data_IF_575223524446
#
_entry.id   IF_575223524446
#
_cell.length_a   1.000
_cell.length_b   1.000
_cell.length_c   1.000
_cell.angle_alpha   90.00
_cell.angle_beta   90.00
_cell.angle_gamma   90.00
#
_symmetry.space_group_name_H-M   'P 1'
#
loop_
_entity.id
_entity.type
_entity.pdbx_description
1 polymer ?
#
# COMPACT_ATOMS: atom_id res chain seq x y z
N UNK A 1 28.98 22.29 -31.98
CA UNK A 1 28.99 20.76 -32.57
C UNK A 1 27.72 20.18 -32.51
N UNK A 2 27.00 18.97 -32.73
CA UNK A 2 25.73 18.54 -33.13
C UNK A 2 25.30 18.17 -31.44
N UNK A 3 26.45 17.88 -30.20
CA UNK A 3 26.08 17.87 -29.19
C UNK A 3 26.57 18.64 -27.82
N UNK A 4 27.42 19.35 -28.92
CA UNK A 4 28.36 20.76 -27.94
C UNK A 4 28.75 21.48 -28.42
N UNK A 5 29.87 22.38 -27.70
CA UNK A 5 30.47 23.79 -28.78
C UNK A 5 31.82 23.27 -28.06
N UNK A 6 32.75 23.11 -28.98
CA UNK A 6 34.48 23.56 -28.90
C UNK A 6 35.05 24.30 -28.89
N UNK A 7 35.89 24.98 -28.24
CA UNK A 7 36.60 25.97 -27.97
C UNK A 7 37.80 25.75 -28.02
N UNK A 8 38.74 26.12 -28.57
CA UNK A 8 40.67 25.65 -28.88
C UNK A 8 41.24 27.12 -28.24
N UNK A 9 42.32 27.77 -27.57
CA UNK A 9 42.80 28.39 -27.34
C UNK A 9 44.78 28.69 -28.87
N UNK A 10 44.76 29.31 -28.13
CA UNK A 10 46.52 29.44 -29.27
C UNK A 10 47.41 28.46 -28.41
N UNK A 11 46.93 28.35 -27.15
CA UNK A 11 48.33 27.18 -26.17
C UNK A 11 47.40 26.10 -26.18
N UNK A 12 46.44 25.59 -26.77
CA UNK A 12 45.99 24.60 -27.04
C UNK A 12 45.23 24.36 -25.76
N UNK A 13 44.98 25.16 -25.03
CA UNK A 13 43.64 24.86 -23.74
C UNK A 13 42.17 24.73 -24.97
N UNK A 14 41.85 23.69 -24.47
CA UNK A 14 40.34 23.42 -25.20
C UNK A 14 39.04 23.20 -23.82
N UNK A 15 38.03 23.68 -24.52
CA UNK A 15 37.03 23.37 -23.09
C UNK A 15 35.72 22.99 -24.22
N UNK A 16 35.22 21.62 -24.06
CA UNK A 16 34.02 21.34 -24.48
C UNK A 16 32.49 21.98 -23.31
N UNK A 17 31.43 22.19 -24.25
CA UNK A 17 30.54 22.56 -23.54
C UNK A 17 29.07 21.86 -24.11
N UNK A 18 28.39 21.04 -23.64
CA UNK A 18 27.27 20.31 -24.30
C UNK A 18 26.13 21.03 -24.04
N UNK A 19 25.58 21.34 -25.43
CA UNK A 19 24.04 21.70 -25.12
C UNK A 19 23.14 21.51 -24.96
N UNK A 20 22.75 20.01 -24.15
CA UNK A 20 22.01 19.96 -22.77
C UNK A 20 22.46 18.71 -21.77
N UNK A 21 21.59 18.77 -20.84
CA UNK A 21 21.88 17.38 -20.07
C UNK A 21 21.51 16.40 -21.27
N UNK A 22 21.96 15.00 -20.98
CA UNK A 22 22.12 14.07 -22.02
C UNK A 22 20.57 12.91 -20.76
N UNK A 23 20.58 12.92 -20.09
CA UNK A 23 19.65 12.53 -19.49
C UNK A 23 18.76 11.61 -19.62
N UNK A 24 18.66 11.06 -20.88
CA UNK A 24 17.90 9.74 -21.79
C UNK A 24 19.47 8.61 -21.90
N UNK A 25 20.68 8.88 -21.90
CA UNK A 25 21.68 8.10 -21.89
C UNK A 25 21.46 7.04 -20.57
N UNK A 26 21.47 5.92 -20.68
CA UNK A 26 21.55 4.78 -19.88
C UNK A 26 22.80 4.46 -19.75
N UNK A 27 22.99 3.53 -18.85
CA UNK A 27 24.62 2.53 -18.69
C UNK A 27 24.70 2.07 -19.97
N UNK A 28 25.93 1.76 -20.62
CA UNK A 28 26.04 1.71 -21.68
C UNK A 28 26.02 2.45 -22.98
N UNK A 29 25.33 3.45 -23.29
CA UNK A 29 24.52 4.15 -24.06
C UNK A 29 25.87 5.44 -24.00
N UNK A 30 26.06 6.23 -25.07
CA UNK A 30 27.06 7.18 -25.29
C UNK A 30 26.60 8.24 -26.70
N UNK A 31 27.24 9.02 -26.70
CA UNK A 31 26.99 10.19 -27.75
C UNK A 31 28.68 10.42 -28.12
N UNK A 32 29.00 10.25 -29.31
CA UNK A 32 30.45 10.48 -29.81
C UNK A 32 30.35 11.66 -30.60
N UNK A 33 31.44 12.49 -30.57
CA UNK A 33 31.19 13.97 -31.35
C UNK A 33 32.75 14.11 -31.49
N UNK A 34 33.24 14.76 -32.52
CA UNK A 34 34.94 14.66 -33.07
C UNK A 34 35.10 16.10 -34.00
N UNK A 35 35.40 16.77 -33.43
CA UNK A 35 35.74 18.07 -33.69
C UNK A 35 37.35 18.02 -34.57
N UNK A 36 37.48 18.64 -35.60
CA UNK A 36 38.84 18.75 -36.33
C UNK A 36 39.29 20.04 -35.87
N UNK A 37 40.57 20.38 -35.12
CA UNK A 37 41.42 21.42 -35.10
C UNK A 37 42.79 21.20 -35.68
N UNK A 38 43.21 22.78 -36.14
CA UNK A 38 44.41 23.05 -37.25
C UNK A 38 45.50 24.14 -36.03
N UNK A 39 46.63 23.63 -36.74
CA UNK A 39 47.71 23.94 -36.05
C UNK A 39 47.62 25.30 -36.84
N UNK A 40 48.69 26.90 -37.05
CA UNK A 40 48.78 27.86 -37.52
C UNK A 40 49.87 27.59 -38.99
N UNK A 41 50.06 26.23 -39.13
CA UNK A 41 50.40 25.49 -40.58
C UNK A 41 49.68 25.09 -41.23
N UNK A 42 48.61 24.66 -41.04
CA UNK A 42 47.52 23.89 -41.55
C UNK A 42 47.04 22.80 -41.36
N UNK A 43 48.10 22.31 -40.34
CA UNK A 43 48.71 20.30 -40.08
C UNK A 43 47.08 20.26 -39.04
N UNK A 44 46.33 19.23 -39.62
CA UNK A 44 44.80 18.87 -38.69
C UNK A 44 45.41 18.07 -37.96
N UNK A 45 44.57 18.02 -36.94
CA UNK A 45 44.11 17.05 -35.78
C UNK A 45 42.86 16.89 -35.24
N UNK A 46 42.57 16.19 -34.63
CA UNK A 46 41.19 15.74 -33.82
C UNK A 46 41.49 15.71 -32.45
N UNK A 47 40.08 16.46 -32.00
CA UNK A 47 39.28 16.20 -30.99
C UNK A 47 38.00 15.11 -30.71
N UNK A 48 38.03 14.00 -30.14
CA UNK A 48 36.90 13.27 -29.57
C UNK A 48 36.20 13.26 -28.47
N UNK A 49 35.17 13.62 -28.18
CA UNK A 49 34.24 14.21 -26.98
C UNK A 49 33.15 12.53 -27.13
N UNK A 50 33.22 11.93 -25.94
CA UNK A 50 32.63 10.85 -25.44
C UNK A 50 31.76 11.59 -24.32
N UNK A 51 30.46 11.61 -24.75
CA UNK A 51 29.46 11.49 -23.67
C UNK A 51 29.37 9.92 -23.15
N UNK A 52 29.27 9.59 -22.05
CA UNK A 52 29.02 8.10 -21.82
C UNK A 52 27.43 8.37 -20.32
N UNK A 53 26.05 7.46 -20.61
CA UNK A 53 25.44 7.28 -19.99
C UNK A 53 25.72 7.00 -18.83
N UNK A 54 24.62 7.43 -17.88
CA UNK A 54 24.41 6.70 -16.43
C UNK A 54 23.00 6.74 -16.43
N UNK A 55 22.84 5.21 -15.53
CA UNK A 55 21.20 5.32 -15.19
C UNK A 55 20.63 6.31 -14.29
N UNK A 56 20.19 6.64 -14.92
CA UNK A 56 18.82 7.51 -13.88
C UNK A 56 18.01 6.82 -12.87
N UNK A 57 17.79 7.42 -12.03
CA UNK A 57 16.61 6.77 -11.06
C UNK A 57 15.19 6.98 -11.09
N UNK A 58 14.49 5.78 -11.57
CA UNK A 58 13.20 5.87 -11.75
C UNK A 58 12.33 6.47 -10.87
N UNK A 59 11.47 7.21 -10.94
CA UNK A 59 10.36 8.15 -9.94
C UNK A 59 9.00 6.94 -10.31
N UNK A 60 8.76 6.28 -8.91
CA UNK A 60 7.61 5.62 -8.53
C UNK A 60 6.93 6.12 -7.65
N UNK A 61 6.09 6.02 -7.80
CA UNK A 61 4.28 6.39 -7.27
C UNK A 61 4.18 5.24 -5.87
N UNK A 62 3.30 6.10 -4.32
CA UNK A 62 3.26 4.66 -3.45
C UNK A 62 1.50 5.64 -3.17
N UNK A 63 1.03 4.00 -2.37
CA UNK A 63 -0.38 3.95 -2.47
C UNK A 63 -0.62 4.36 -0.56
N UNK A 64 -1.80 4.51 -0.03
CA UNK A 64 -2.37 4.50 1.18
C UNK A 64 -4.09 3.73 0.85
N UNK A 65 -4.10 2.85 1.17
CA UNK A 65 -5.65 3.28 1.72
C UNK A 65 -5.72 2.41 3.04
N UNK A 66 -7.39 2.80 3.07
CA UNK A 66 -7.89 2.38 3.87
C UNK A 66 -9.05 1.77 4.09
N UNK A 67 -9.65 0.59 4.52
CA UNK A 67 -11.18 0.01 4.17
C UNK A 67 -11.69 -0.47 5.26
N UNK A 68 -13.00 -0.61 5.88
CA UNK A 68 -13.41 -1.12 6.95
C UNK A 68 -13.36 -2.90 7.08
N UNK A 69 -13.32 -3.57 8.04
CA UNK A 69 -13.59 -4.86 8.39
C UNK A 69 -15.22 -5.35 7.80
N UNK A 70 -15.06 -6.28 7.79
CA UNK A 70 -16.26 -6.96 7.84
C UNK A 70 -16.56 -8.22 7.95
N UNK A 71 -17.80 -9.09 8.21
CA UNK A 71 -17.82 -10.11 9.02
C UNK A 71 -17.46 -11.43 7.87
N UNK A 72 -16.41 -11.16 6.78
CA UNK A 72 -16.03 -11.87 5.94
C UNK A 72 -14.18 -10.94 5.13
N UNK A 73 -13.38 -11.23 5.39
CA UNK A 73 -11.72 -11.49 4.32
C UNK A 73 -12.30 -10.23 3.79
N UNK A 74 -11.71 -9.05 3.58
CA UNK A 74 -12.14 -7.66 2.73
C UNK A 74 -10.58 -8.12 1.70
N UNK A 75 -10.62 -6.94 0.39
CA UNK A 75 -9.77 -6.87 -0.66
C UNK A 75 -10.41 -5.33 -1.25
N UNK A 76 -8.91 -5.06 -1.41
CA UNK A 76 -8.86 -3.83 -1.95
C UNK A 76 -7.60 -3.74 -3.23
N UNK A 77 -7.83 -2.68 -4.06
CA UNK A 77 -6.37 -2.61 -5.29
C UNK A 77 -6.66 -1.35 -5.49
N UNK A 78 -5.84 -1.71 -6.24
CA UNK A 78 -5.31 0.36 -7.37
C UNK A 78 -4.16 0.01 -7.97
N UNK A 79 -3.56 0.83 -8.76
CA UNK A 79 -2.55 1.14 -9.82
C UNK A 79 -1.46 1.97 -9.02
N UNK A 80 0.12 1.79 -9.18
CA UNK A 80 1.26 2.11 -9.06
C UNK A 80 1.49 2.44 -10.45
N UNK A 81 2.04 3.73 -10.52
CA UNK A 81 3.08 4.01 -11.27
C UNK A 81 4.40 4.44 -11.79
N UNK A 82 5.31 3.90 -12.70
CA UNK A 82 6.71 4.09 -12.80
C UNK A 82 6.75 5.26 -13.88
N UNK A 83 8.22 6.21 -13.70
CA UNK A 83 8.38 7.19 -14.94
C UNK A 83 9.84 7.19 -14.84
N UNK A 84 11.09 7.01 -15.85
CA UNK A 84 12.35 6.71 -15.65
C UNK A 84 12.55 6.97 -17.19
N UNK A 85 14.27 8.32 -17.05
CA UNK A 85 13.86 8.96 -18.18
C UNK A 85 14.52 8.84 -19.51
N UNK A 86 15.77 7.36 -18.97
CA UNK A 86 16.42 6.69 -19.28
C UNK A 86 15.96 5.12 -19.85
N UNK A 87 15.26 4.95 -19.31
CA UNK A 87 14.56 3.80 -19.48
C UNK A 87 12.81 3.49 -19.15
N UNK A 88 12.08 4.06 -20.34
CA UNK A 88 10.83 4.40 -20.34
C UNK A 88 10.17 2.90 -20.76
N UNK A 89 10.71 1.81 -20.49
CA UNK A 89 9.97 0.50 -20.22
C UNK A 89 10.26 -0.01 -18.59
N UNK A 90 10.91 0.98 -17.83
CA UNK A 90 10.69 0.55 -16.39
C UNK A 90 9.28 0.19 -16.12
N UNK A 91 9.25 -1.36 -15.67
CA UNK A 91 7.88 -1.55 -15.22
C UNK A 91 8.32 -2.60 -13.58
N UNK A 92 7.17 -2.58 -13.10
CA UNK A 92 7.04 -3.17 -11.92
C UNK A 92 7.64 -4.94 -12.04
N UNK A 93 8.39 -5.29 -10.77
CA UNK A 93 8.29 -6.48 -10.80
C UNK A 93 7.52 -7.11 -10.36
N UNK A 94 6.74 -8.02 -10.92
CA UNK A 94 5.60 -8.81 -10.35
C UNK A 94 6.28 -9.71 -9.14
N UNK A 95 5.29 -9.57 -8.22
CA UNK A 95 5.24 -10.05 -6.68
C UNK A 95 4.31 -10.67 -5.71
N UNK A 96 4.45 -11.61 -5.43
CA UNK A 96 2.85 -12.00 -4.05
C UNK A 96 3.85 -11.79 -3.12
N UNK A 97 3.29 -11.18 -2.10
CA UNK A 97 3.89 -10.67 -0.91
C UNK A 97 2.98 -11.27 -0.05
N UNK A 98 3.53 -12.04 1.02
CA UNK A 98 2.88 -12.61 1.97
C UNK A 98 3.11 -11.39 3.64
N UNK A 99 1.57 -11.19 3.92
CA UNK A 99 1.81 -10.00 5.10
C UNK A 99 0.75 -10.75 6.57
N UNK A 100 1.51 -10.19 7.35
CA UNK A 100 1.00 -10.55 8.73
C UNK A 100 -0.81 -10.50 8.94
N UNK A 101 -1.29 -9.64 7.97
CA UNK A 101 -2.79 -9.36 8.07
C UNK A 101 -3.33 -9.59 6.52
N UNK A 102 -2.63 -9.49 5.69
CA UNK A 102 -3.10 -10.41 4.53
C UNK A 102 -1.86 -10.11 3.61
N UNK A 103 -2.43 -10.76 2.27
CA UNK A 103 -1.29 -10.78 1.14
C UNK A 103 -1.95 -10.06 0.18
N UNK A 104 -0.39 -9.40 -0.62
CA UNK A 104 -0.78 -8.48 -1.87
C UNK A 104 0.29 -8.90 -2.79
N UNK A 105 -0.73 -8.92 -3.86
CA UNK A 105 0.28 -9.17 -5.63
C UNK A 105 0.25 -7.75 -6.07
N UNK A 106 1.15 -7.82 -6.66
CA UNK A 106 1.34 -6.60 -7.94
C UNK A 106 1.92 -6.95 -9.57
N UNK A 107 1.37 -6.73 -10.64
CA UNK A 107 1.91 -6.91 -12.05
C UNK A 107 3.06 -6.37 -12.59
N UNK A 108 3.11 -6.07 -13.60
CA UNK A 108 4.13 -5.34 -13.99
C UNK A 108 3.77 -4.04 -14.67
N UNK A 109 2.33 -4.09 -14.65
CA UNK A 109 1.87 -2.56 -14.94
C UNK A 109 1.54 -1.98 -13.53
N UNK A 110 2.01 -1.94 -12.41
CA UNK A 110 1.54 -1.82 -11.44
C UNK A 110 0.39 -1.58 -10.62
N UNK A 111 -0.42 -2.82 -11.51
CA UNK A 111 -1.87 -3.04 -10.51
C UNK A 111 -1.56 -3.56 -9.63
N UNK A 112 -1.67 -3.70 -8.50
CA UNK A 112 -1.80 -4.23 -7.09
C UNK A 112 -3.47 -4.76 -6.42
N UNK A 113 -3.08 -6.02 -5.56
CA UNK A 113 -4.53 -6.65 -5.10
C UNK A 113 -3.99 -6.95 -3.82
N UNK A 114 -4.69 -6.50 -2.77
CA UNK A 114 -4.68 -6.64 -1.73
C UNK A 114 -5.54 -7.73 -0.78
N UNK A 115 -5.40 -8.87 -0.31
CA UNK A 115 -6.85 -9.45 0.52
C UNK A 115 -6.22 -9.80 1.74
N UNK A 116 -6.98 -9.72 2.76
CA UNK A 116 -7.33 -10.05 4.51
C UNK A 116 -7.23 -11.21 4.58
N UNK A 117 -6.18 -11.33 5.43
CA UNK A 117 -6.33 -13.10 5.42
C UNK A 117 -7.47 -13.61 6.64
N UNK A 118 -8.14 -11.99 7.39
CA UNK A 118 -9.20 -12.77 8.04
C UNK A 118 -10.07 -11.58 8.11
N UNK A 119 -11.53 -12.05 8.75
CA UNK A 119 -12.47 -10.92 8.37
C UNK A 119 -12.12 -9.43 9.89
N UNK A 120 -11.62 -9.85 11.09
CA UNK A 120 -11.04 -8.84 11.90
C UNK A 120 -12.08 -8.51 12.86
N UNK A 121 -13.30 -9.01 13.29
CA UNK A 121 -14.50 -9.04 13.73
C UNK A 121 -13.97 -8.58 15.15
N UNK A 122 -12.76 -8.79 15.69
CA UNK A 122 -12.34 -8.33 16.50
C UNK A 122 -11.64 -7.17 16.95
N UNK A 123 -11.90 -6.24 15.80
CA UNK A 123 -11.51 -4.80 15.66
C UNK A 123 -13.46 -3.46 15.97
N UNK A 124 -13.48 -3.22 17.17
CA UNK A 124 -14.31 -2.32 17.24
C UNK A 124 -14.00 -0.98 16.80
N UNK A 125 -14.77 -0.24 16.70
CA UNK A 125 -14.83 1.49 16.03
C UNK A 125 -14.08 1.24 16.82
N UNK A 126 -12.99 2.47 16.50
CA UNK A 126 -11.72 2.87 16.36
C UNK A 126 -10.26 2.18 16.58
N UNK A 127 -10.50 0.85 16.79
CA UNK A 127 -9.28 0.08 16.59
C UNK A 127 -9.14 -0.10 14.79
N UNK A 128 -7.90 -0.59 14.75
CA UNK A 128 -7.58 -0.70 13.63
C UNK A 128 -6.39 -1.57 13.11
N UNK A 129 -6.13 -2.26 12.34
CA UNK A 129 -4.49 -2.55 11.74
C UNK A 129 -3.88 -2.38 10.49
N UNK A 130 -2.81 -2.25 10.62
CA UNK A 130 -1.97 -1.67 9.67
C UNK A 130 -1.10 -2.22 8.96
N UNK A 131 -0.76 -2.03 7.96
CA UNK A 131 0.27 -3.10 7.08
C UNK A 131 0.89 -2.29 5.94
N UNK A 132 2.05 -2.16 5.86
CA UNK A 132 3.21 -1.64 4.44
C UNK A 132 3.93 -3.04 4.18
N UNK A 133 3.88 -3.11 2.93
CA UNK A 133 3.96 -4.20 1.42
C UNK A 133 5.40 -3.03 0.36
N UNK A 134 6.06 -3.44 0.93
CA UNK A 134 7.66 -2.91 -0.05
C UNK A 134 7.26 -3.51 -1.29
N UNK A 135 7.51 -2.89 -2.94
CA UNK A 135 7.52 -3.28 -4.11
C UNK A 135 8.52 -2.71 -4.75
N UNK A 136 9.16 -3.24 -6.23
CA UNK A 136 9.95 -2.88 -6.86
C UNK A 136 10.02 -3.22 -8.26
N UNK A 137 10.54 -2.07 -9.23
CA UNK A 137 10.88 -1.81 -10.58
C UNK A 137 11.70 -2.99 -11.08
N UNK A 138 11.95 -2.69 -12.16
CA UNK A 138 13.33 -3.73 -12.60
C UNK A 138 14.48 -3.05 -12.50
N UNK A 139 14.80 -1.69 -12.67
CA UNK A 139 15.50 -0.95 -12.11
C UNK A 139 16.71 -0.61 -10.72
N UNK A 140 15.23 -1.72 -10.08
CA UNK A 140 15.74 -1.62 -8.39
C UNK A 140 15.06 -0.41 -8.18
N UNK A 141 14.40 0.36 -8.50
CA UNK A 141 13.71 1.80 -7.88
C UNK A 141 12.46 0.89 -6.74
N UNK A 142 12.34 1.43 -5.43
CA UNK A 142 11.69 1.05 -4.43
C UNK A 142 10.42 1.76 -4.40
N UNK A 143 9.25 0.66 -4.02
CA UNK A 143 8.14 1.92 -3.35
C UNK A 143 7.19 0.97 -2.46
N UNK A 144 6.28 1.88 -2.04
CA UNK A 144 5.24 1.27 -0.69
C UNK A 144 4.00 1.62 -1.26
N UNK A 145 3.21 0.40 -0.12
CA UNK A 145 1.70 0.36 -0.25
C UNK A 145 1.04 0.21 1.04
N UNK A 146 0.70 0.96 1.88
CA UNK A 146 0.18 1.12 3.20
C UNK A 146 -1.26 0.52 2.98
N UNK A 147 -1.62 -0.24 3.76
CA UNK A 147 -3.15 -0.95 3.93
C UNK A 147 -3.57 -0.47 5.08
N UNK A 148 -4.82 -0.28 5.72
CA UNK A 148 -5.53 0.20 6.60
C UNK A 148 -6.79 -0.48 7.20
N UNK A 149 -6.70 -1.87 7.42
CA UNK A 149 -8.42 -2.63 7.96
C UNK A 149 -8.83 -1.59 9.50
N UNK A 150 -9.43 -0.90 9.24
CA UNK A 150 -10.95 -0.14 10.25
C UNK A 150 -11.63 -1.23 11.11
N UNK A 151 -11.89 -1.26 12.64
CA UNK A 151 -12.29 -1.66 13.05
C UNK A 151 -14.09 -1.61 12.54
N UNK A 152 -14.79 -2.11 12.78
CA UNK A 152 -16.84 -1.59 12.89
C UNK A 152 -17.14 -2.21 13.91
N UNK A 153 -18.52 -2.15 14.03
CA UNK A 153 -19.18 -2.58 15.51
C UNK A 153 -20.19 -4.07 15.14
N UNK A 154 -19.88 -5.48 15.70
CA UNK A 154 -19.95 -6.06 15.36
C UNK A 154 -21.70 -6.50 16.76
N UNK A 155 -22.60 -6.90 16.33
CA UNK A 155 -23.64 -6.91 16.87
C UNK A 155 -23.88 -8.23 18.10
N UNK A 156 -23.85 -7.95 19.20
CA UNK A 156 -23.67 -8.81 20.15
C UNK A 156 -25.26 -9.77 19.68
N UNK A 157 -24.63 -10.83 19.90
CA UNK A 157 -26.11 -12.51 20.39
C UNK A 157 -26.53 -12.82 21.00
N UNK A 158 -27.67 -12.66 21.69
CA UNK A 158 -27.87 -12.80 22.98
C UNK A 158 -29.09 -14.21 23.06
N UNK A 159 -28.81 -14.97 23.76
CA UNK A 159 -29.32 -16.44 23.79
C UNK A 159 -31.16 -16.00 24.22
N UNK A 160 -31.95 -16.99 24.11
CA UNK A 160 -33.80 -16.84 24.66
C UNK A 160 -33.92 -17.91 25.54
N UNK A 161 -34.95 -17.83 26.09
CA UNK A 161 -35.14 -18.93 27.39
C UNK A 161 -36.97 -19.07 27.04
N UNK A 162 -37.08 -20.06 27.11
CA UNK A 162 -38.39 -20.86 27.76
C UNK A 162 -38.83 -21.89 28.66
N UNK A 163 -39.56 -21.25 29.87
CA UNK A 163 -39.76 -22.00 30.85
C UNK A 163 -41.39 -22.85 30.88
N UNK A 164 -41.20 -23.64 31.06
CA UNK A 164 -42.65 -24.37 31.73
C UNK A 164 -42.88 -24.52 33.21
N UNK A 165 -43.73 -23.97 34.22
CA UNK A 165 -44.21 -24.25 34.97
C UNK A 165 -45.66 -24.96 35.16
N UNK A 166 -45.70 -25.94 36.18
CA UNK A 166 -47.13 -26.09 36.28
C UNK A 166 -47.24 -25.44 37.66
N UNK A 167 -48.82 -25.29 37.72
CA UNK A 167 -49.55 -25.11 38.61
C UNK A 167 -49.71 -25.33 39.89
N UNK A 168 -49.79 -24.49 41.39
CA UNK A 168 -49.86 -25.12 42.84
C UNK A 168 -50.98 -24.10 43.07
N UNK A 169 -51.24 -24.81 44.68
CA UNK A 169 -51.93 -23.69 45.58
C UNK A 169 -51.29 -22.39 45.82
N UNK A 170 -49.94 -22.20 45.65
CA UNK A 170 -49.04 -20.76 45.86
C UNK A 170 -49.04 -20.07 44.55
N UNK A 171 -48.34 -19.16 44.64
CA UNK A 171 -48.09 -18.36 43.44
C UNK A 171 -46.14 -19.25 43.16
N UNK A 172 -45.83 -18.81 42.39
CA UNK A 172 -44.76 -19.85 41.25
C UNK A 172 -43.76 -19.00 41.53
N UNK A 173 -42.19 -19.25 41.50
CA UNK A 173 -41.52 -18.84 41.18
C UNK A 173 -40.30 -19.57 40.16
N UNK A 174 -39.82 -19.08 39.15
CA UNK A 174 -39.08 -19.57 38.28
C UNK A 174 -37.67 -18.63 38.07
N UNK A 175 -36.14 -19.19 37.85
CA UNK A 175 -35.17 -18.45 37.60
C UNK A 175 -34.34 -18.72 36.24
N UNK A 176 -33.77 -18.11 35.65
CA UNK A 176 -33.15 -18.31 34.77
C UNK A 176 -31.51 -17.64 33.98
N UNK A 177 -31.06 -17.83 33.22
CA UNK A 177 -29.65 -17.02 32.57
C UNK A 177 -29.90 -16.77 31.24
N UNK A 178 -29.43 -15.40 31.23
CA UNK A 178 -29.20 -15.07 29.89
C UNK A 178 -27.90 -15.03 29.60
N UNK A 179 -27.74 -15.10 28.41
CA UNK A 179 -25.96 -14.85 28.04
C UNK A 179 -26.10 -14.24 26.76
N UNK A 180 -25.18 -12.95 27.04
CA UNK A 180 -24.85 -12.10 25.85
C UNK A 180 -23.51 -12.12 25.35
N UNK A 181 -22.79 -12.26 24.27
CA UNK A 181 -21.65 -12.37 23.12
C UNK A 181 -21.55 -11.31 22.66
N UNK A 182 -20.46 -10.55 22.70
CA UNK A 182 -20.23 -9.53 21.52
C UNK A 182 -18.51 -10.16 21.17
N UNK A 183 -18.17 -10.24 20.01
CA UNK A 183 -16.70 -10.41 19.45
C UNK A 183 -15.68 -9.18 19.37
N UNK A 184 -16.20 -7.69 19.60
CA UNK A 184 -15.48 -6.80 19.48
C UNK A 184 -15.93 -6.08 20.80
N UNK A 185 -16.57 -6.12 21.24
CA UNK A 185 -16.94 -5.98 23.12
C UNK A 185 -17.46 -6.94 24.11
N UNK A 186 -16.34 -6.66 24.46
CA UNK A 186 -16.16 -8.10 25.53
C UNK A 186 -16.83 -7.22 27.00
N UNK A 187 -17.75 -5.89 26.88
CA UNK A 187 -18.21 -5.52 28.05
C UNK A 187 -19.67 -5.50 28.20
N UNK A 188 -20.48 -5.99 26.69
CA UNK A 188 -21.57 -6.56 26.45
C UNK A 188 -22.26 -7.36 27.60
N UNK A 189 -23.04 -6.02 28.55
CA UNK A 189 -23.82 -6.71 29.85
C UNK A 189 -25.26 -6.24 29.54
N UNK A 190 -25.82 -6.93 30.23
CA UNK A 190 -27.51 -6.61 30.56
C UNK A 190 -27.75 -5.65 31.17
N UNK A 191 -28.28 -4.49 30.59
CA UNK A 191 -28.71 -3.59 31.93
C UNK A 191 -30.08 -4.04 32.57
N UNK A 192 -29.48 -4.07 34.24
CA UNK A 192 -30.94 -4.43 35.07
C UNK A 192 -32.32 -3.74 35.20
N UNK A 193 -33.08 -4.75 35.19
CA UNK A 193 -34.52 -4.16 34.45
C UNK A 193 -36.11 -4.98 35.50
N UNK A 194 -36.73 -4.02 35.45
CA UNK A 194 -38.45 -5.16 36.19
C UNK A 194 -39.26 -4.75 35.45
N UNK A 195 -39.78 -5.59 34.26
CA UNK A 195 -40.83 -5.70 33.28
C UNK A 195 -42.27 -6.62 34.08
N UNK A 196 -42.67 -5.36 34.23
CA UNK A 196 -44.66 -5.89 34.77
C UNK A 196 -44.82 -6.37 33.27
N UNK A 197 -45.59 -7.77 33.91
CA UNK A 197 -46.55 -8.19 32.92
C UNK A 197 -47.97 -8.66 33.38
N UNK A 198 -49.39 -8.93 32.86
CA UNK A 198 -50.32 -9.32 33.18
C UNK A 198 -50.33 -10.66 34.02
N UNK A 199 -49.34 -11.58 34.10
CA UNK A 199 -49.33 -12.18 34.64
C UNK A 199 -48.37 -12.49 35.60
N UNK A 200 -47.37 -11.72 36.09
CA UNK A 200 -46.41 -11.52 37.05
C UNK A 200 -45.26 -10.71 36.62
N UNK A 201 -44.49 -10.65 37.28
CA UNK A 201 -43.18 -9.71 36.76
C UNK A 201 -41.64 -9.97 36.77
N UNK A 202 -41.25 -9.76 36.04
CA UNK A 202 -39.78 -10.34 35.44
C UNK A 202 -38.83 -9.29 35.80
N UNK A 203 -37.53 -9.90 36.21
CA UNK A 203 -36.38 -9.30 36.79
C UNK A 203 -35.32 -9.55 36.49
N UNK A 204 -34.46 -9.02 35.86
CA UNK A 204 -33.28 -9.03 34.83
C UNK A 204 -32.01 -8.17 36.15
N UNK A 205 -31.09 -9.11 36.72
CA UNK A 205 -30.12 -8.71 37.60
C UNK A 205 -28.99 -8.60 36.83
N UNK A 206 -28.12 -7.62 37.81
CA UNK A 206 -26.88 -7.18 37.04
C UNK A 206 -25.93 -8.27 36.91
#
# INVERSE_FOLDING_TARGET
GTNGDLTIDANGHWVFTANSAFNQLNVGDKVEETFTVSSVDGTASTIKVTINGTNDKATVSSATVAIDETDKAVTTSGTLTSTDVDNPDNAFTPDSITGTNGDLTIDANGHWSFTANSAFNQLNVGDKVEETFTVSCVDGTHSTIKVTINGTNDAATVNSATVAINETDKAVTTSGTLTSTDVDNPDNAFTPDSISGTNGDLTIDA
#
